data_IF_072639498454
#
_entry.id   IF_072639498454
#
_cell.length_a   1.000
_cell.length_b   1.000
_cell.length_c   1.000
_cell.angle_alpha   90.00
_cell.angle_beta   90.00
_cell.angle_gamma   90.00
#
_symmetry.space_group_name_H-M   'P 1'
#
loop_
_entity.id
_entity.type
_entity.pdbx_description
1 polymer ?
#
# COMPACT_ATOMS: atom_id res chain seq x y z
N UNK A 1 3.31 -33.50 16.64
CA UNK A 1 3.43 -32.46 16.48
C UNK A 1 4.60 -32.28 15.55
N UNK A 2 4.01 -31.77 14.29
CA UNK A 2 4.62 -31.22 13.45
C UNK A 2 5.52 -29.79 13.58
N UNK A 3 6.47 -29.94 13.20
CA UNK A 3 7.82 -29.03 13.73
C UNK A 3 7.65 -27.76 12.83
N UNK A 4 6.85 -26.40 13.10
CA UNK A 4 6.51 -25.16 12.32
C UNK A 4 7.69 -25.54 11.04
N UNK A 5 7.14 -25.48 9.55
CA UNK A 5 8.45 -24.97 8.66
C UNK A 5 8.44 -24.06 8.64
N UNK A 6 10.07 -23.19 8.75
CA UNK A 6 9.91 -22.02 9.08
C UNK A 6 9.88 -21.69 7.36
N UNK A 7 9.61 -20.40 6.88
CA UNK A 7 8.96 -20.42 5.86
C UNK A 7 10.07 -18.85 6.11
N UNK A 8 11.11 -19.02 4.79
CA UNK A 8 12.19 -17.91 4.04
C UNK A 8 11.33 -16.79 3.33
N UNK A 9 10.91 -15.76 3.89
CA UNK A 9 10.51 -14.26 2.57
C UNK A 9 11.79 -14.49 2.18
N UNK A 10 11.89 -14.55 0.93
CA UNK A 10 12.78 -14.01 -0.11
C UNK A 10 13.02 -12.16 0.31
N UNK A 11 14.15 -12.35 -0.23
CA UNK A 11 14.83 -10.30 -0.53
C UNK A 11 15.48 -10.59 -1.46
N UNK A 12 14.48 -9.53 -2.41
CA UNK A 12 15.16 -9.44 -3.83
C UNK A 12 15.36 -7.67 -3.81
N UNK A 13 16.90 -7.31 -4.17
CA UNK A 13 17.42 -6.28 -4.27
C UNK A 13 17.42 -6.20 -5.89
N UNK A 14 16.15 -4.82 -6.22
CA UNK A 14 15.96 -4.36 -7.38
C UNK A 14 16.80 -3.22 -8.00
N UNK A 15 17.69 -2.59 -7.27
CA UNK A 15 18.71 -1.21 -7.02
C UNK A 15 19.27 -1.73 -9.11
N UNK A 16 19.95 -3.24 -9.34
CA UNK A 16 20.31 -3.35 -10.55
C UNK A 16 18.96 -2.80 -11.70
N UNK A 17 17.78 -3.62 -11.31
CA UNK A 17 16.58 -3.08 -12.33
C UNK A 17 16.16 -2.10 -12.72
N UNK A 18 16.54 -0.44 -11.94
CA UNK A 18 16.37 0.40 -11.71
C UNK A 18 17.28 0.92 -12.52
N UNK A 19 18.75 0.87 -12.30
CA UNK A 19 19.77 1.32 -12.99
C UNK A 19 19.87 0.60 -14.53
N UNK A 20 18.88 -0.42 -15.25
CA UNK A 20 18.99 -0.91 -16.15
C UNK A 20 20.12 -1.78 -16.71
N UNK A 21 20.41 -2.41 -15.49
CA UNK A 21 21.58 -3.61 -15.82
C UNK A 21 20.60 -4.53 -16.57
N UNK A 22 21.18 -5.04 -17.92
CA UNK A 22 20.35 -5.93 -18.22
C UNK A 22 21.00 -7.66 -17.40
N UNK A 23 21.76 -7.58 -17.09
CA UNK A 23 21.83 -8.94 -16.31
C UNK A 23 21.98 -9.05 -15.48
N UNK A 24 21.88 -7.96 -14.15
CA UNK A 24 20.87 -7.95 -12.71
C UNK A 24 19.28 -8.08 -13.42
N UNK A 25 18.88 -7.85 -13.97
CA UNK A 25 17.51 -7.44 -14.54
C UNK A 25 16.80 -8.94 -15.18
N UNK A 26 17.30 -9.93 -15.77
CA UNK A 26 17.18 -11.48 -15.88
C UNK A 26 16.85 -12.08 -14.95
N UNK A 27 18.33 -12.18 -13.30
CA UNK A 27 17.92 -12.91 -12.24
C UNK A 27 16.80 -12.31 -11.36
N UNK A 28 16.55 -10.93 -11.06
CA UNK A 28 15.62 -9.95 -10.35
C UNK A 28 14.32 -10.38 -10.98
N UNK A 29 14.13 -10.87 -11.88
CA UNK A 29 12.89 -11.18 -12.58
C UNK A 29 12.37 -12.89 -12.20
N UNK A 30 13.54 -14.04 -12.25
CA UNK A 30 13.81 -15.11 -12.37
C UNK A 30 13.21 -15.22 -9.99
N UNK A 31 14.27 -14.57 -9.62
CA UNK A 31 14.13 -14.33 -8.08
C UNK A 31 12.39 -13.95 -8.07
N UNK A 32 12.02 -13.24 -8.33
CA UNK A 32 10.72 -12.57 -8.74
C UNK A 32 9.49 -13.52 -8.77
N UNK A 33 9.56 -14.49 -9.59
CA UNK A 33 8.94 -15.74 -10.17
C UNK A 33 8.88 -16.45 -8.90
N UNK A 34 9.68 -16.67 -8.77
CA UNK A 34 10.45 -17.72 -7.48
C UNK A 34 9.47 -17.36 -6.21
N UNK A 35 9.73 -16.17 -6.07
CA UNK A 35 9.02 -15.91 -4.60
C UNK A 35 7.02 -15.88 -5.21
N UNK A 36 6.52 -15.49 -5.88
CA UNK A 36 5.59 -15.76 -5.98
C UNK A 36 4.96 -16.71 -6.22
N UNK A 37 5.37 -17.96 -7.06
CA UNK A 37 5.14 -19.29 -7.19
C UNK A 37 5.46 -20.38 -6.41
N UNK A 38 5.81 -19.61 -5.30
CA UNK A 38 6.52 -20.88 -4.07
C UNK A 38 6.16 -20.11 -2.96
N UNK A 39 6.35 -18.47 -2.32
CA UNK A 39 5.87 -18.41 -1.37
C UNK A 39 4.86 -16.95 -1.00
N UNK A 40 4.29 -16.64 -2.24
CA UNK A 40 3.79 -15.62 -2.45
C UNK A 40 3.62 -14.26 -1.26
N UNK A 41 5.10 -14.12 -0.79
CA UNK A 41 5.34 -13.03 -0.49
C UNK A 41 6.71 -12.54 -0.50
N UNK A 42 7.79 -11.42 -0.73
CA UNK A 42 8.75 -11.25 -1.18
C UNK A 42 8.83 -10.05 -0.34
N UNK A 43 10.16 -9.30 0.10
CA UNK A 43 10.53 -8.45 0.50
C UNK A 43 11.63 -7.64 -0.44
N UNK A 44 11.31 -6.63 -0.97
CA UNK A 44 11.82 -5.41 -1.92
C UNK A 44 13.27 -4.60 -1.34
N UNK A 45 13.90 -4.61 -1.68
CA UNK A 45 14.93 -3.58 -1.40
C UNK A 45 15.71 -3.09 -2.30
N UNK A 46 16.88 -2.05 -2.24
CA UNK A 46 17.41 -1.53 -3.28
C UNK A 46 16.55 0.11 -4.31
N UNK A 47 15.20 -0.54 -3.40
CA UNK A 47 13.95 0.57 -4.17
C UNK A 47 14.23 2.05 -4.18
N UNK A 48 13.58 2.89 -5.00
CA UNK A 48 13.71 4.24 -5.22
C UNK A 48 12.37 5.13 -3.74
N UNK A 49 12.00 4.24 -3.14
CA UNK A 49 11.44 5.14 -1.55
C UNK A 49 12.24 5.79 -1.01
N UNK A 50 12.44 7.17 -0.51
CA UNK A 50 13.66 7.70 0.23
C UNK A 50 13.54 7.27 1.97
N UNK A 51 14.49 6.44 2.81
CA UNK A 51 14.44 5.82 4.28
C UNK A 51 13.99 7.21 4.92
N UNK A 52 14.00 8.36 5.09
CA UNK A 52 13.61 9.85 5.58
C UNK A 52 12.40 9.76 5.12
N UNK A 53 11.74 9.99 4.19
CA UNK A 53 10.52 9.82 3.82
C UNK A 53 9.59 8.71 4.61
N UNK A 54 9.88 7.28 4.29
CA UNK A 54 9.85 5.89 5.34
C UNK A 54 9.08 6.79 6.55
N UNK A 55 10.74 7.47 7.36
CA UNK A 55 10.45 7.45 8.75
C UNK A 55 9.81 8.78 8.97
N UNK A 56 9.56 9.92 8.17
CA UNK A 56 8.55 11.35 8.17
C UNK A 56 7.48 10.31 8.45
N UNK A 57 6.77 9.77 7.74
CA UNK A 57 5.85 8.96 7.18
C UNK A 57 5.02 8.12 8.78
N UNK A 58 5.94 7.08 9.16
CA UNK A 58 5.27 6.63 10.13
C UNK A 58 5.56 7.32 11.79
N UNK A 59 6.06 8.32 11.60
CA UNK A 59 5.98 9.50 13.04
C UNK A 59 4.95 10.56 12.57
N UNK A 60 4.45 10.99 11.20
CA UNK A 60 3.05 11.39 11.28
C UNK A 60 2.33 10.37 11.84
N UNK A 61 1.96 9.23 11.42
CA UNK A 61 1.14 8.18 11.67
C UNK A 61 0.78 8.36 13.13
N UNK A 62 1.88 7.59 13.63
CA UNK A 62 2.18 7.61 15.27
C UNK A 62 1.24 8.97 16.17
N UNK A 63 2.04 9.98 15.25
CA UNK A 63 1.65 11.61 15.92
C UNK A 63 -0.34 11.50 16.16
N UNK A 64 -0.68 11.20 15.02
CA UNK A 64 -2.31 11.37 14.31
C UNK A 64 -2.88 10.12 15.47
N UNK A 65 -2.22 8.70 15.55
CA UNK A 65 -2.83 7.96 16.39
C UNK A 65 -2.90 7.96 17.71
N UNK A 66 -1.93 8.93 18.59
CA UNK A 66 -1.65 9.34 19.80
C UNK A 66 -2.67 10.41 19.92
N UNK A 67 -3.41 10.81 19.22
CA UNK A 67 -4.52 11.96 19.16
C UNK A 67 -5.73 11.25 20.32
N UNK A 68 -6.07 12.08 20.79
CA UNK A 68 -7.54 11.38 21.56
C UNK A 68 -8.49 11.26 20.50
N UNK A 69 -9.38 9.86 20.88
CA UNK A 69 -10.52 9.57 19.83
C UNK A 69 -11.10 10.84 19.93
N UNK A 70 -11.58 11.46 20.55
CA UNK A 70 -12.05 12.56 19.60
C UNK A 70 -12.12 13.40 18.38
N UNK A 71 -10.85 13.28 18.32
CA UNK A 71 -10.00 13.96 17.60
C UNK A 71 -10.01 13.26 15.81
N UNK A 72 -9.41 12.05 16.63
CA UNK A 72 -9.35 10.97 15.22
C UNK A 72 -11.06 10.85 14.67
N UNK A 73 -11.76 10.95 15.24
CA UNK A 73 -13.51 10.95 14.81
C UNK A 73 -14.04 12.17 14.28
N UNK A 74 -13.31 13.19 13.86
CA UNK A 74 -13.67 14.09 12.96
C UNK A 74 -13.44 14.14 11.77
N UNK A 75 -12.32 12.68 11.38
CA UNK A 75 -12.05 12.88 10.19
C UNK A 75 -12.31 11.24 9.89
N UNK A 76 -13.33 11.25 10.35
CA UNK A 76 -14.01 9.68 10.35
C UNK A 76 -14.33 9.25 8.90
N UNK A 77 -14.19 7.64 8.67
CA UNK A 77 -15.23 7.04 7.64
C UNK A 77 -16.66 7.52 7.52
N UNK A 78 -16.87 7.64 8.52
CA UNK A 78 -18.36 8.43 8.75
C UNK A 78 -18.86 9.33 8.16
N UNK A 79 -17.48 10.46 8.12
CA UNK A 79 -18.23 11.74 7.74
C UNK A 79 -17.72 12.09 5.83
N UNK A 80 -17.71 10.85 5.62
CA UNK A 80 -17.01 10.69 4.43
C UNK A 80 -18.32 10.09 3.53
N UNK A 81 -18.67 10.31 2.38
CA UNK A 81 -19.50 9.74 1.50
C UNK A 81 -19.11 8.59 0.36
N UNK A 82 -17.37 8.80 0.45
CA UNK A 82 -16.45 7.66 0.36
C UNK A 82 -15.22 6.92 1.12
N UNK A 83 -15.79 6.48 2.24
CA UNK A 83 -15.19 5.68 2.86
C UNK A 83 -13.83 6.38 3.80
N UNK A 84 -13.46 7.49 3.01
CA UNK A 84 -11.74 8.08 3.44
C UNK A 84 -11.91 8.47 4.94
N UNK A 85 -10.31 8.76 5.26
CA UNK A 85 -10.16 9.20 6.68
C UNK A 85 -9.93 7.96 7.45
N UNK A 86 -10.25 7.65 8.54
CA UNK A 86 -10.22 7.25 10.01
C UNK A 86 -10.91 5.93 10.57
N UNK A 87 -10.83 5.37 10.89
CA UNK A 87 -11.68 3.75 11.45
C UNK A 87 -10.92 3.64 12.45
N UNK A 88 -11.87 3.63 13.32
CA UNK A 88 -11.90 3.32 14.66
C UNK A 88 -11.74 1.49 14.77
N UNK A 89 -11.27 1.28 16.23
CA UNK A 89 -10.27 -0.22 16.11
C UNK A 89 -12.30 -0.38 16.57
N UNK A 90 -12.12 -2.30 16.40
CA UNK A 90 -13.30 -2.49 15.77
C UNK A 90 -14.34 -1.92 14.36
N UNK A 91 -13.72 -1.49 14.02
CA UNK A 91 -14.45 -1.16 12.68
C UNK A 91 -14.81 -2.13 11.62
N UNK A 92 -13.90 -2.91 11.66
CA UNK A 92 -13.87 -3.84 10.10
C UNK A 92 -14.31 -5.46 11.36
N UNK A 93 -15.05 -6.13 10.87
CA UNK A 93 -15.07 -7.44 10.96
C UNK A 93 -15.03 -8.58 9.51
N UNK A 94 -14.60 -9.43 9.84
CA UNK A 94 -14.03 -10.71 8.72
C UNK A 94 -15.46 -11.04 8.23
N UNK A 95 -16.74 -11.02 8.89
CA UNK A 95 -17.83 -11.59 8.36
C UNK A 95 -18.88 -10.95 8.95
N UNK A 96 -19.51 -9.87 8.65
CA UNK A 96 -20.46 -9.20 9.34
C UNK A 96 -21.52 -10.33 9.24
N UNK A 97 -21.82 -11.42 8.78
CA UNK A 97 -23.21 -12.03 8.85
C UNK A 97 -22.97 -13.04 9.73
N UNK A 98 -21.55 -13.47 10.64
CA UNK A 98 -21.39 -14.05 11.63
C UNK A 98 -21.74 -13.31 12.59
N UNK A 99 -22.78 -13.76 13.53
CA UNK A 99 -22.74 -12.89 15.05
C UNK A 99 -21.69 -13.45 16.03
N UNK A 100 -20.75 -14.60 15.76
CA UNK A 100 -19.57 -14.95 16.61
C UNK A 100 -18.19 -14.28 16.36
N UNK A 101 -17.78 -13.94 14.63
CA UNK A 101 -16.99 -13.01 14.29
C UNK A 101 -16.30 -12.22 14.94
N UNK A 102 -15.57 -11.78 15.34
CA UNK A 102 -14.31 -10.85 16.42
C UNK A 102 -13.75 -10.01 15.54
N UNK A 103 -14.09 -8.30 15.68
CA UNK A 103 -13.96 -7.13 15.23
C UNK A 103 -12.38 -7.25 15.59
N UNK A 104 -11.75 -6.49 14.62
CA UNK A 104 -10.90 -6.43 14.46
C UNK A 104 -9.96 -5.43 15.34
N UNK A 105 -8.78 -6.00 15.68
CA UNK A 105 -8.37 -5.15 17.45
C UNK A 105 -7.12 -3.96 16.77
N UNK A 106 -7.72 -3.03 15.29
CA UNK A 106 -6.90 -2.27 14.81
C UNK A 106 -7.57 -0.81 14.78
N UNK A 107 -7.08 0.12 14.22
CA UNK A 107 -7.51 1.03 13.86
C UNK A 107 -6.96 1.23 11.89
N UNK A 108 -7.34 2.16 11.84
CA UNK A 108 -6.79 2.70 10.66
C UNK A 108 -6.70 4.08 9.70
N UNK A 109 -6.63 4.43 8.90
CA UNK A 109 -6.25 5.72 8.04
C UNK A 109 -6.42 5.65 6.47
N UNK A 110 -7.41 5.92 5.93
CA UNK A 110 -7.61 5.31 4.35
C UNK A 110 -7.68 6.16 3.28
N UNK A 111 -6.81 6.28 2.92
CA UNK A 111 -6.70 7.82 1.85
C UNK A 111 -6.43 6.96 0.18
N UNK A 112 -7.15 7.92 -0.48
CA UNK A 112 -6.53 7.51 -2.30
C UNK A 112 -6.54 8.07 -2.78
N UNK A 113 -6.39 8.37 -3.92
CA UNK A 113 -6.39 9.71 -5.10
C UNK A 113 -7.68 10.42 -4.64
N UNK A 114 -7.38 11.92 -4.66
CA UNK A 114 -8.37 12.65 -4.51
C UNK A 114 -9.49 12.92 -5.48
N UNK A 115 -10.62 12.84 -5.62
CA UNK A 115 -11.50 12.58 -7.14
C UNK A 115 -12.53 13.56 -6.73
N UNK A 116 -13.36 13.73 -7.65
CA UNK A 116 -14.72 14.46 -7.23
C UNK A 116 -15.67 13.51 -7.04
N UNK A 117 -16.77 13.79 -6.08
CA UNK A 117 -17.51 12.68 -5.71
C UNK A 117 -18.98 12.56 -7.10
N UNK A 118 -19.21 11.83 -7.08
CA UNK A 118 -20.38 10.84 -8.29
C UNK A 118 -20.03 9.32 -8.57
N UNK A 119 -18.59 8.72 -8.23
CA UNK A 119 -18.68 7.81 -8.51
C UNK A 119 -18.49 6.68 -6.87
N UNK A 120 -18.54 5.38 -7.59
CA UNK A 120 -18.77 4.35 -6.03
C UNK A 120 -17.46 4.32 -5.51
N UNK A 121 -17.30 4.67 -4.20
CA UNK A 121 -16.01 4.78 -3.88
C UNK A 121 -14.84 5.90 -4.26
N UNK A 122 -15.49 7.28 -5.12
CA UNK A 122 -14.41 7.87 -5.32
C UNK A 122 -14.88 9.21 -4.84
N UNK A 123 -13.69 10.19 -4.03
CA UNK A 123 -14.40 11.62 -3.13
C UNK A 123 -13.20 12.21 -2.95
N UNK A 124 -13.28 13.35 -2.21
CA UNK A 124 -11.87 13.45 -1.26
C UNK A 124 -11.77 13.08 -0.06
N UNK A 125 -10.39 12.99 0.20
CA UNK A 125 -9.56 12.26 1.09
C UNK A 125 -10.42 13.73 2.79
N UNK A 126 -10.66 12.50 3.96
CA UNK A 126 -10.90 13.39 5.02
C UNK A 126 -9.59 13.69 5.54
N UNK A 127 -8.38 15.17 5.45
CA UNK A 127 -7.33 15.35 6.15
C UNK A 127 -7.74 15.72 7.40
N UNK A 128 -6.52 15.11 8.39
CA UNK A 128 -6.73 15.65 9.88
C UNK A 128 -6.04 17.22 9.95
N UNK A 129 -6.28 18.30 10.77
CA UNK A 129 -5.45 19.79 10.97
C UNK A 129 -4.10 18.83 11.88
N UNK A 130 -4.31 17.96 12.64
CA UNK A 130 -3.15 17.36 13.49
C UNK A 130 -2.61 16.41 13.26
N UNK A 131 -1.93 16.13 13.10
CA UNK A 131 -0.25 16.61 12.81
C UNK A 131 -0.48 17.37 12.06
N UNK A 132 0.34 18.77 12.02
CA UNK A 132 0.85 19.75 11.01
C UNK A 132 1.58 19.14 9.93
N UNK A 133 1.03 19.26 8.80
CA UNK A 133 1.98 18.65 8.05
C UNK A 133 1.23 17.12 7.39
N UNK A 134 0.38 16.59 8.01
CA UNK A 134 0.13 14.98 8.17
C UNK A 134 -0.16 14.76 6.56
N UNK A 135 -1.27 15.42 5.45
CA UNK A 135 -1.51 15.27 4.47
C UNK A 135 -0.20 15.17 3.43
N UNK A 136 0.77 16.17 3.21
CA UNK A 136 1.94 16.65 2.50
C UNK A 136 3.07 15.17 3.17
N UNK A 137 3.14 15.07 3.52
CA UNK A 137 3.74 13.79 4.04
C UNK A 137 3.22 12.24 3.74
N UNK A 138 1.96 12.32 4.07
CA UNK A 138 0.95 11.12 3.55
C UNK A 138 1.16 11.18 2.03
N UNK A 139 0.82 12.09 1.01
CA UNK A 139 0.39 12.44 -0.27
C UNK A 139 2.04 12.33 -0.96
N UNK A 140 3.04 12.60 -0.09
CA UNK A 140 4.55 12.50 -0.62
C UNK A 140 4.90 10.91 -0.79
N UNK A 141 4.17 10.42 0.09
CA UNK A 141 4.87 9.07 0.53
C UNK A 141 3.74 8.08 -0.27
N UNK A 142 2.48 8.18 -0.61
CA UNK A 142 1.80 7.30 -1.25
C UNK A 142 2.41 7.63 -3.03
N UNK A 143 2.58 8.92 -3.62
CA UNK A 143 3.55 9.07 -4.86
C UNK A 143 4.64 8.36 -4.91
N UNK A 144 5.22 8.07 -4.27
CA UNK A 144 6.77 7.42 -3.99
C UNK A 144 6.49 6.02 -3.87
N UNK A 145 5.68 5.32 -3.13
CA UNK A 145 5.14 4.08 -3.67
C UNK A 145 4.17 3.26 -4.69
N UNK A 146 3.53 4.39 -4.99
CA UNK A 146 2.89 4.20 -6.53
C UNK A 146 3.39 4.04 -7.47
N UNK A 147 4.68 5.01 -7.64
CA UNK A 147 6.08 4.48 -8.92
C UNK A 147 6.88 3.62 -8.20
N UNK A 148 6.86 3.21 -7.44
CA UNK A 148 7.52 1.88 -6.88
C UNK A 148 6.54 0.92 -7.37
N UNK A 149 5.44 0.54 -7.29
CA UNK A 149 4.42 -0.66 -7.18
C UNK A 149 4.61 -0.39 -9.20
N UNK A 150 4.29 0.53 -9.85
CA UNK A 150 4.37 0.53 -10.98
C UNK A 150 5.47 -0.37 -11.80
N UNK A 151 6.67 -0.19 -10.71
CA UNK A 151 8.04 -0.74 -11.62
C UNK A 151 7.68 -2.62 -10.99
N UNK A 152 7.01 -2.91 -9.67
CA UNK A 152 7.19 -4.27 -9.49
C UNK A 152 5.71 -4.65 -10.73
N UNK A 153 4.91 -3.93 -11.55
CA UNK A 153 3.94 -4.90 -12.09
C UNK A 153 4.45 -5.31 -13.18
N UNK A 154 5.96 -4.01 -13.58
CA UNK A 154 6.86 -4.57 -14.90
C UNK A 154 7.15 -5.59 -14.41
N UNK A 155 8.02 -5.76 -13.21
CA UNK A 155 8.91 -7.03 -12.69
C UNK A 155 7.73 -8.09 -13.40
N UNK A 156 6.69 -8.30 -12.51
CA UNK A 156 5.44 -9.21 -12.69
C UNK A 156 4.87 -9.57 -13.93
N UNK A 157 5.10 -8.62 -15.12
CA UNK A 157 5.34 -8.81 -16.74
C UNK A 157 5.94 -9.70 -16.96
N UNK A 158 7.06 -9.39 -16.63
CA UNK A 158 8.48 -10.12 -17.44
C UNK A 158 8.33 -11.25 -16.64
N UNK A 159 7.65 -11.54 -15.08
CA UNK A 159 7.87 -13.16 -14.68
C UNK A 159 6.64 -13.58 -15.07
N UNK A 160 6.31 -13.97 -16.09
CA UNK A 160 5.05 -13.56 -17.03
C UNK A 160 5.67 -14.32 -17.98
N UNK A 161 6.26 -13.83 -18.69
CA UNK A 161 6.75 -14.03 -20.40
C UNK A 161 6.10 -12.75 -20.97
N UNK A 162 5.29 -11.53 -20.42
CA UNK A 162 4.81 -10.68 -21.13
C UNK A 162 5.65 -9.61 -21.49
N UNK A 163 5.06 -8.23 -22.17
CA UNK A 163 5.59 -7.79 -22.59
C UNK A 163 5.65 -6.77 -21.02
N UNK A 164 7.23 -6.04 -20.96
CA UNK A 164 7.80 -5.18 -19.62
C UNK A 164 5.96 -4.35 -19.50
N UNK A 165 5.77 -3.41 -20.21
CA UNK A 165 4.69 -2.88 -19.86
C UNK A 165 3.24 -3.10 -19.96
N UNK A 166 3.31 -4.71 -19.99
CA UNK A 166 1.58 -4.97 -20.22
C UNK A 166 0.66 -4.21 -18.89
N UNK A 167 1.27 -3.94 -17.70
CA UNK A 167 0.30 -3.64 -16.74
C UNK A 167 0.34 -1.94 -16.85
N UNK A 168 1.08 -1.39 -17.35
CA UNK A 168 1.30 -0.01 -17.28
C UNK A 168 0.08 0.61 -17.68
N UNK A 169 -0.77 0.24 -18.37
CA UNK A 169 -2.30 1.20 -18.73
C UNK A 169 -3.26 0.95 -17.66
N UNK A 170 -3.35 -0.64 -17.20
CA UNK A 170 -4.13 -1.13 -16.11
C UNK A 170 -3.67 0.07 -15.19
N UNK A 171 -2.28 0.07 -14.33
CA UNK A 171 -2.09 0.84 -13.48
C UNK A 171 -1.63 2.22 -13.77
N UNK A 172 -2.18 2.75 -14.58
CA UNK A 172 -2.28 4.31 -14.64
C UNK A 172 -2.88 5.02 -13.93
N UNK A 173 -3.90 4.33 -13.79
CA UNK A 173 -5.10 4.71 -12.42
C UNK A 173 -4.61 4.30 -11.58
N UNK A 174 -4.30 4.63 -9.97
CA UNK A 174 -4.45 4.20 -8.89
C UNK A 174 -5.24 3.57 -8.39
N UNK A 175 -6.60 3.47 -8.78
CA UNK A 175 -7.52 3.11 -8.29
C UNK A 175 -7.63 1.98 -8.86
N UNK A 176 -7.02 1.18 -9.64
CA UNK A 176 -7.11 0.04 -11.01
C UNK A 176 -8.24 0.18 -11.88
N UNK A 177 -8.92 1.08 -11.99
CA UNK A 177 -10.12 1.36 -13.01
C UNK A 177 -9.70 2.71 -14.09
N UNK A 178 -9.25 1.72 -15.24
CA UNK A 178 -8.41 2.28 -16.51
C UNK A 178 -10.08 2.73 -16.67
N UNK A 179 -10.10 4.32 -17.18
CA UNK A 179 -11.12 4.89 -17.52
C UNK A 179 -11.68 4.36 -18.66
#
# INVERSE_FOLDING_TARGET
MVAPVAVEIPIIDISGYLAGDVQAKGRIVDEFRNACENQGFLQVVGHSVPADLQSRYLASLAEFFALPAQEKEKVGQSESECHRGYERIGGQKLDELDENATADQKESFSVRRDRPLGRFLQGPNQWPENPPQFKEIYTEYYDSVHALSMKLFRLMALSLDLDENYFDDFGSDPDGISA
#
